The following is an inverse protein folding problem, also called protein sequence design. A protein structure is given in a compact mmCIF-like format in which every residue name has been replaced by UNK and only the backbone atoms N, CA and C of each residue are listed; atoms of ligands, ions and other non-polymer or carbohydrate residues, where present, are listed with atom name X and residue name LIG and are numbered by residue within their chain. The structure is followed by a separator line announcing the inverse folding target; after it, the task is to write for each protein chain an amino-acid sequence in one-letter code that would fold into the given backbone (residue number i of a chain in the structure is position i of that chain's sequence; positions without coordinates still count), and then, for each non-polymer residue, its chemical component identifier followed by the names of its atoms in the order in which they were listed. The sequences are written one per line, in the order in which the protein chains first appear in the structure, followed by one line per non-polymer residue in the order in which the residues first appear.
data_IF_859655355111
#
_entry.id   IF_859655355111
#
_cell.length_a   1.000
_cell.length_b   1.000
_cell.length_c   1.000
_cell.angle_alpha   90.00
_cell.angle_beta   90.00
_cell.angle_gamma   90.00
#
_symmetry.space_group_name_H-M   'P 1'
#
loop_
_entity.id
_entity.type
_entity.pdbx_description
1 polymer ?
#
# COMPACT_ATOMS: atom_id res chain seq x y z
N UNK A 1 2.82 -19.28 8.36
CA UNK A 1 2.34 -19.02 7.24
C UNK A 1 2.72 -17.05 7.41
N UNK A 2 2.66 -16.32 6.11
CA UNK A 2 2.67 -14.81 6.31
C UNK A 2 2.90 -14.32 7.89
N UNK A 3 4.10 -14.63 7.90
CA UNK A 3 4.63 -13.76 9.14
C UNK A 3 4.97 -11.87 9.47
N UNK A 4 4.93 -11.70 8.18
CA UNK A 4 5.43 -10.18 7.63
C UNK A 4 4.16 -10.12 6.48
N UNK A 5 3.43 -9.16 7.08
CA UNK A 5 2.05 -9.17 5.50
C UNK A 5 2.76 -7.20 5.32
N UNK A 6 2.84 -6.66 4.24
CA UNK A 6 2.64 -4.98 3.83
C UNK A 6 1.61 -5.04 3.19
N UNK A 7 0.86 -4.06 3.67
CA UNK A 7 -0.42 -3.16 3.01
C UNK A 7 0.00 -1.96 2.46
N UNK A 8 0.17 -1.56 1.46
CA UNK A 8 0.08 -0.56 1.08
C UNK A 8 -1.26 0.38 1.48
N UNK A 9 -1.16 1.21 2.03
CA UNK A 9 -2.26 1.86 1.67
C UNK A 9 -2.47 3.91 0.89
N UNK A 10 -3.68 4.04 0.61
CA UNK A 10 -4.29 5.20 0.02
C UNK A 10 -5.20 5.50 0.32
N UNK A 11 -5.64 6.67 0.17
CA UNK A 11 -7.04 7.26 0.25
C UNK A 11 -8.02 6.50 -0.59
N UNK A 12 -7.79 5.49 -1.44
CA UNK A 12 -9.07 4.99 -2.01
C UNK A 12 -9.76 4.31 -1.20
N UNK A 13 -11.16 3.91 -1.65
CA UNK A 13 -12.21 2.91 -1.37
C UNK A 13 -11.91 1.52 -0.97
N UNK A 14 -11.73 1.57 -1.79
CA UNK A 14 -11.14 0.04 -1.88
C UNK A 14 -9.86 -0.56 -0.87
N UNK A 15 -9.04 0.28 -0.53
CA UNK A 15 -8.07 0.39 0.33
C UNK A 15 -8.81 0.11 1.72
N UNK A 16 -9.82 0.71 1.74
CA UNK A 16 -10.54 0.30 3.01
C UNK A 16 -11.28 -1.39 3.20
N UNK A 17 -11.99 -1.80 1.90
CA UNK A 17 -12.23 -3.00 2.09
C UNK A 17 -11.23 -3.83 2.30
N UNK A 18 -10.03 -3.91 1.38
CA UNK A 18 -8.50 -4.61 2.30
C UNK A 18 -8.24 -4.60 3.30
N UNK A 19 -8.58 -3.72 3.42
CA UNK A 19 -8.29 -3.62 5.34
C UNK A 19 -8.97 -4.68 6.15
N UNK A 20 -10.18 -4.86 5.85
CA UNK A 20 -11.07 -6.23 7.13
C UNK A 20 -10.08 -7.72 6.45
N UNK A 21 -9.69 -7.94 5.04
CA UNK A 21 -9.05 -8.81 4.63
C UNK A 21 -7.45 -8.81 5.50
N UNK A 22 -7.01 -7.53 5.54
CA UNK A 22 -5.73 -7.71 6.61
C UNK A 22 -6.05 -7.94 7.84
N UNK A 23 -7.08 -7.62 8.66
CA UNK A 23 -7.21 -7.89 9.88
C UNK A 23 -7.38 -9.50 10.27
N UNK A 24 -8.27 -10.25 8.89
CA UNK A 24 -8.58 -11.32 9.26
C UNK A 24 -7.36 -12.20 9.45
N UNK A 25 -6.52 -11.78 8.24
CA UNK A 25 -5.06 -12.60 7.97
C UNK A 25 -4.31 -12.11 9.49
N UNK A 26 -3.72 -11.09 9.30
CA UNK A 26 -3.10 -10.60 10.61
C UNK A 26 -3.40 -11.26 12.38
N UNK A 27 -5.17 -11.24 12.24
CA UNK A 27 -5.45 -12.01 13.62
C UNK A 27 -5.39 -13.64 13.17
N UNK A 28 -5.38 -14.05 12.11
CA UNK A 28 -5.35 -15.66 11.83
C UNK A 28 -4.20 -16.14 12.02
N UNK A 29 -3.02 -15.67 11.51
CA UNK A 29 -1.79 -16.02 11.71
C UNK A 29 -0.66 -15.38 12.12
N UNK A 30 -1.29 -14.42 13.38
CA UNK A 30 -0.27 -13.59 14.51
C UNK A 30 0.67 -12.95 13.59
N UNK A 31 0.35 -11.76 11.98
CA UNK A 31 1.34 -11.62 11.72
C UNK A 31 1.82 -10.54 11.98
N UNK A 32 3.05 -9.82 11.85
CA UNK A 32 3.12 -8.59 12.03
C UNK A 32 3.08 -7.61 10.66
N UNK A 33 2.33 -6.31 11.01
CA UNK A 33 1.76 -5.65 9.71
C UNK A 33 2.42 -4.45 9.88
N UNK A 34 3.18 -4.31 8.53
CA UNK A 34 3.21 -2.61 8.52
C UNK A 34 2.83 -2.05 7.16
N UNK A 35 2.07 -0.81 7.28
CA UNK A 35 1.64 0.40 6.06
C UNK A 35 2.53 0.89 5.94
N UNK A 36 2.32 0.80 4.94
CA UNK A 36 3.02 1.65 3.74
C UNK A 36 2.41 2.91 3.47
N UNK A 37 2.50 3.89 2.78
CA UNK A 37 2.37 4.99 2.18
C UNK A 37 3.59 5.72 1.04
N UNK A 38 3.47 5.66 0.04
CA UNK A 38 4.51 6.10 -1.08
C UNK A 38 4.22 7.63 -1.43
N UNK A 39 5.21 8.89 -1.34
CA UNK A 39 4.74 10.10 -1.88
C UNK A 39 5.43 9.88 -3.34
N UNK A 40 4.64 9.87 -4.10
CA UNK A 40 4.80 10.31 -5.67
C UNK A 40 5.82 11.06 -6.04
N UNK A 41 6.97 10.86 -6.56
CA UNK A 41 7.79 12.03 -7.07
C UNK A 41 7.36 12.24 -8.23
N UNK A 42 7.43 12.73 -9.45
CA UNK A 42 7.50 13.25 -10.70
C UNK A 42 9.01 12.11 -11.27
N UNK A 43 8.98 12.16 -12.31
CA UNK A 43 10.38 11.63 -12.80
C UNK A 43 11.46 12.88 -13.67
N UNK A 44 11.88 12.74 -13.67
CA UNK A 44 13.02 14.21 -13.93
C UNK A 44 12.48 14.41 -15.55
N UNK A 45 12.30 15.46 -15.88
CA UNK A 45 11.59 16.13 -16.67
C UNK A 45 10.30 16.03 -16.84
N UNK A 46 9.29 15.46 -16.11
CA UNK A 46 7.76 15.44 -16.09
C UNK A 46 7.36 16.64 -15.21
N UNK A 47 6.56 17.10 -15.74
CA UNK A 47 5.53 18.19 -14.89
C UNK A 47 5.01 18.07 -13.54
N UNK A 48 5.41 18.43 -12.72
CA UNK A 48 5.04 18.00 -11.31
C UNK A 48 3.03 17.66 -11.63
N UNK A 49 3.39 16.24 -10.79
CA UNK A 49 1.29 16.13 -10.78
C UNK A 49 0.51 17.26 -9.88
N UNK A 50 -0.49 17.64 -10.67
CA UNK A 50 -1.94 18.58 -9.92
C UNK A 50 -2.01 18.27 -8.61
N UNK A 51 -1.36 18.81 -7.37
CA UNK A 51 -1.96 18.76 -6.20
C UNK A 51 -2.89 17.32 -5.87
N UNK A 52 -2.17 16.10 -5.53
CA UNK A 52 -2.68 14.90 -4.89
C UNK A 52 -2.24 14.78 -3.59
N UNK A 53 -3.63 14.41 -3.03
CA UNK A 53 -3.11 14.07 -1.47
C UNK A 53 -2.21 13.26 -1.22
N UNK A 54 -1.56 12.42 -2.37
CA UNK A 54 -0.10 11.43 -2.35
C UNK A 54 0.96 11.94 -2.45
N UNK A 55 0.82 12.93 -2.87
CA UNK A 55 2.17 14.33 -3.10
C UNK A 55 2.55 14.92 -2.03
N UNK A 56 1.73 15.02 -1.04
CA UNK A 56 1.95 15.75 0.47
C UNK A 56 2.52 14.86 1.59
N UNK A 57 3.44 15.02 2.08
CA UNK A 57 3.76 14.23 2.92
C UNK A 57 3.06 14.28 4.79
N UNK A 58 2.49 15.42 4.65
CA UNK A 58 1.64 15.76 5.52
C UNK A 58 -0.17 15.40 5.70
N UNK A 59 -0.14 15.27 4.11
CA UNK A 59 -1.49 14.30 4.24
C UNK A 59 -1.29 12.70 4.30
N UNK A 60 0.09 12.18 3.69
CA UNK A 60 0.38 10.85 4.07
C UNK A 60 0.34 10.22 5.30
N UNK A 61 1.52 11.35 6.13
CA UNK A 61 1.32 10.77 7.41
C UNK A 61 0.04 10.62 8.18
N UNK A 62 -1.32 12.31 7.93
CA UNK A 62 -2.65 11.70 8.23
C UNK A 62 -3.13 10.31 8.09
N UNK A 63 -2.64 10.17 6.70
CA UNK A 63 -3.26 8.89 6.32
C UNK A 63 -2.91 7.63 7.06
N UNK A 64 -1.58 7.64 7.01
CA UNK A 64 -1.02 6.25 7.71
C UNK A 64 -1.33 6.36 8.81
N UNK A 65 -1.88 7.09 10.10
CA UNK A 65 -2.28 7.44 11.47
C UNK A 65 -3.72 7.40 11.45
N UNK A 66 -4.36 7.16 10.44
CA UNK A 66 -5.72 7.28 10.23
C UNK A 66 -5.69 5.76 10.29
N UNK A 67 -4.85 5.25 9.43
CA UNK A 67 -5.27 3.34 8.84
C UNK A 67 -4.67 3.03 10.26
N UNK A 68 -3.33 3.29 10.98
CA UNK A 68 -2.94 2.97 11.57
C UNK A 68 -4.06 2.93 13.19
N UNK A 69 -4.60 3.82 13.34
CA UNK A 69 -5.52 3.89 14.20
C UNK A 69 -6.55 2.68 14.14
N UNK A 70 -7.60 2.64 12.97
CA UNK A 70 -8.63 1.27 12.10
C UNK A 70 -8.11 0.25 12.87
N UNK A 71 -6.71 -0.31 12.71
CA UNK A 71 -6.08 -1.35 13.05
C UNK A 71 -5.82 -1.49 14.70
N UNK A 72 -5.18 -0.52 15.20
CA UNK A 72 -5.61 -0.73 16.83
C UNK A 72 -7.43 -0.78 17.38
N UNK A 73 -8.17 -0.01 16.59
CA UNK A 73 -9.63 -0.52 17.16
C UNK A 73 -9.93 -2.11 16.94
N UNK A 74 -9.81 -2.25 16.19
CA UNK A 74 -9.34 -3.72 15.48
C UNK A 74 -8.10 -4.49 16.27
N UNK A 75 -7.94 -4.03 17.34
CA UNK A 75 -6.68 -5.05 18.00
C UNK A 75 -5.60 -5.21 17.62
N UNK A 76 -5.37 -4.81 15.97
CA UNK A 76 -3.90 -5.31 15.39
C UNK A 76 -3.08 -4.59 15.35
N UNK A 77 -1.85 -4.60 15.80
CA UNK A 77 -1.05 -3.21 16.27
C UNK A 77 -0.42 -3.81 14.26
N UNK A 78 -0.08 -2.49 14.38
CA UNK A 78 0.81 -2.30 12.82
C UNK A 78 1.60 -1.63 13.02
N UNK A 79 2.81 -1.31 11.92
CA UNK A 79 4.00 -0.70 12.18
C UNK A 79 3.46 0.20 10.96
N UNK A 80 3.96 1.65 10.88
CA UNK A 80 3.56 2.99 9.33
C UNK A 80 5.34 2.93 8.96
N UNK A 81 5.28 3.23 7.92
CA UNK A 81 6.24 3.61 6.99
C UNK A 81 5.75 4.86 5.71
N UNK A 82 6.83 5.50 5.50
CA UNK A 82 6.39 6.34 4.49
C UNK A 82 7.88 6.54 3.90
N UNK A 83 7.55 6.28 2.23
CA UNK A 83 8.80 6.18 1.50
C UNK A 83 8.31 7.23 0.10
N UNK A 84 9.63 7.65 -0.26
CA UNK A 84 9.22 8.49 -1.69
C UNK A 84 9.88 7.60 -2.93
N UNK A 85 9.09 7.81 -3.90
CA UNK A 85 9.24 6.93 -5.43
C UNK A 85 8.01 6.84 -5.76
N UNK A 86 8.34 6.03 -6.91
CA UNK A 86 7.05 5.04 -8.03
C UNK A 86 7.02 4.03 -7.02
N UNK A 87 5.74 4.34 -6.53
CA UNK A 87 4.37 3.30 -5.95
C UNK A 87 5.33 1.54 -6.24
N UNK A 88 4.82 1.42 -7.22
CA UNK A 88 5.00 -0.11 -7.28
C UNK A 88 6.49 -0.62 -7.14
N UNK A 89 7.46 0.14 -7.47
CA UNK A 89 9.02 -0.11 -7.20
C UNK A 89 9.23 0.19 -5.60
N UNK A 90 8.85 0.87 -5.00
CA UNK A 90 9.09 1.26 -3.84
C UNK A 90 8.52 0.21 -2.62
N UNK A 91 6.67 -0.19 -3.29
CA UNK A 91 6.24 -1.78 -2.59
C UNK A 91 7.16 -2.54 -2.78
N UNK A 92 7.35 -2.96 -3.96
CA UNK A 92 8.39 -4.24 -3.93
C UNK A 92 9.83 -4.18 -3.06
N UNK A 93 10.50 -2.87 -3.26
CA UNK A 93 11.71 -2.67 -2.48
C UNK A 93 11.33 -2.90 -0.95
N UNK A 94 10.50 -2.57 -0.60
CA UNK A 94 9.76 -2.50 0.76
C UNK A 94 9.27 -3.75 1.46
N UNK A 95 9.00 -4.51 0.24
CA UNK A 95 8.63 -6.13 0.74
C UNK A 95 10.16 -6.88 0.74
N UNK A 96 10.55 -6.57 0.29
CA UNK A 96 12.30 -6.88 0.09
C UNK A 96 12.96 -6.99 1.45
N UNK A 97 13.02 -5.28 1.64
CA UNK A 97 13.44 -5.05 3.20
C UNK A 97 12.68 -5.55 4.15
N UNK A 98 12.07 -5.65 4.42
CA UNK A 98 10.85 -5.87 5.47
C UNK A 98 10.63 -8.04 5.84
N UNK A 99 11.16 -8.45 4.39
CA UNK A 99 11.17 -9.84 4.48
C UNK A 99 9.27 -10.07 4.23
N UNK A 100 8.94 -9.41 3.62
CA UNK A 100 7.42 -10.08 3.45
C UNK A 100 7.19 -11.21 2.94
N UNK A 101 6.35 -11.63 3.15
CA UNK A 101 5.79 -13.26 2.68
C UNK A 101 4.44 -12.71 2.16
N UNK A 102 3.57 -11.79 2.15
CA UNK A 102 2.35 -11.49 1.54
C UNK A 102 2.79 -9.98 1.46
N UNK A 103 2.05 -9.44 0.46
CA UNK A 103 1.53 -8.47 0.02
C UNK A 103 -0.42 -8.33 -0.31
N UNK A 104 -0.83 -7.40 0.35
CA UNK A 104 -2.20 -7.36 -0.02
C UNK A 104 -2.48 -6.08 -0.55
N UNK A 105 -3.48 -6.03 -1.81
CA UNK A 105 -3.80 -4.58 -2.32
C UNK A 105 -5.05 -4.83 -2.98
N UNK A 106 -5.51 -3.63 -2.65
CA UNK A 106 -6.55 -3.31 -3.17
C UNK A 106 -6.29 -3.25 -5.06
N UNK A 107 -8.09 -3.46 -5.82
CA UNK A 107 -7.17 -3.90 -7.36
C UNK A 107 -7.82 -2.64 -8.12
N UNK A 108 -8.48 -1.80 -7.45
CA UNK A 108 -9.32 -0.53 -8.02
C UNK A 108 -8.53 0.58 -7.19
N UNK A 109 -8.17 1.92 -7.24
CA UNK A 109 -7.85 3.41 -6.81
C UNK A 109 -7.04 3.59 -7.62
N UNK A 110 -5.53 2.96 -6.95
CA UNK A 110 -4.53 3.79 -7.67
C UNK A 110 -4.72 3.13 -9.22
N UNK A 111 -4.89 3.99 -10.28
CA UNK A 111 -4.39 3.29 -11.70
C UNK A 111 -5.74 3.18 -12.35
N UNK A 112 -6.67 2.98 -11.76
CA UNK A 112 -7.80 2.87 -12.63
C UNK A 112 -8.72 4.58 -13.17
N UNK A 113 -7.50 5.10 -13.84
CA UNK A 113 -8.22 6.20 -14.81
C UNK A 113 -9.05 5.75 -15.91
N UNK A 114 -9.94 6.32 -16.94
CA UNK A 114 -10.54 5.90 -17.69
C UNK A 114 -9.74 5.67 -18.98
N UNK A 115 -8.37 6.52 -18.45
CA UNK A 115 -7.26 6.03 -19.30
C UNK A 115 -6.63 5.18 -19.30
N UNK A 116 -6.60 4.08 -18.32
CA UNK A 116 -6.13 3.12 -18.12
C UNK A 116 -5.12 2.19 -18.67
N UNK A 117 -5.35 2.72 -20.12
CA UNK A 117 -4.21 2.06 -20.91
C UNK A 117 -2.85 1.75 -20.10
N UNK A 118 -2.42 2.65 -19.35
CA UNK A 118 -1.32 2.67 -18.42
C UNK A 118 -1.40 1.40 -17.39
N UNK A 119 -0.54 0.17 -17.04
CA UNK A 119 -0.73 -0.58 -16.03
C UNK A 119 -0.88 -0.18 -14.64
N UNK A 120 -1.98 -1.08 -13.86
CA UNK A 120 -2.48 -0.04 -12.63
C UNK A 120 -0.68 -0.21 -11.57
N UNK A 121 -0.59 0.20 -10.49
CA UNK A 121 -0.18 -0.16 -10.03
C UNK A 121 0.41 -1.15 -9.17
N UNK A 122 -1.08 -1.95 -9.06
CA UNK A 122 -1.17 -3.59 -8.17
C UNK A 122 -0.29 -4.32 -9.46
N UNK A 123 -0.93 -3.76 -10.84
CA UNK A 123 -0.28 -4.81 -12.16
C UNK A 123 1.20 -4.79 -11.90
N UNK A 124 1.71 -3.68 -11.37
CA UNK A 124 3.48 -3.85 -11.39
C UNK A 124 3.63 -4.46 -10.49
N UNK A 125 3.09 -4.49 -9.34
CA UNK A 125 3.26 -4.92 -8.01
C UNK A 125 3.62 -6.27 -8.38
N UNK A 126 2.09 -7.11 -8.80
CA UNK A 126 2.23 -8.32 -9.00
C UNK A 126 3.74 -9.08 -10.04
N UNK A 127 3.71 -8.55 -10.73
CA UNK A 127 4.62 -8.75 -11.58
C UNK A 127 6.55 -8.56 -11.41
N UNK A 128 6.07 -7.70 -10.22
CA UNK A 128 7.50 -7.33 -9.57
C UNK A 128 7.54 -7.77 -8.16
N UNK A 129 7.12 -8.41 -7.50
CA UNK A 129 6.94 -8.61 -5.99
C UNK A 129 7.78 -9.73 -5.93
N UNK A 130 8.51 -9.61 -4.90
CA UNK A 130 9.18 -10.91 -4.01
C UNK A 130 8.39 -11.84 -3.23
N UNK A 131 7.45 -11.75 -3.03
CA UNK A 131 6.55 -12.50 -2.50
C UNK A 131 5.13 -12.63 -3.28
N UNK A 132 3.97 -13.95 -2.49
CA UNK A 132 3.01 -13.77 -3.20
C UNK A 132 2.00 -12.28 -2.59
N UNK A 133 0.86 -11.80 -4.06
CA UNK A 133 -0.17 -10.59 -3.56
C UNK A 133 -1.32 -11.22 -3.65
N UNK A 134 -1.75 -10.47 -2.59
CA UNK A 134 -3.24 -10.75 -2.45
C UNK A 134 -4.02 -10.09 -2.92
N UNK A 135 -5.03 -10.01 -3.99
CA UNK A 135 -5.62 -8.52 -4.71
C UNK A 135 -6.74 -8.64 -3.95
N UNK A 136 -7.20 -7.55 -3.65
CA UNK A 136 -8.85 -7.45 -3.32
C UNK A 136 -9.62 -6.83 -4.13
N UNK A 137 -10.37 -7.24 -4.70
CA UNK A 137 -11.63 -6.58 -5.57
C UNK A 137 -12.56 -5.32 -4.74
#
# INVERSE_FOLDING_TARGET
MFKNVLFPVDQSREAREAAEVVVNIVQQYGSHLVLLSVVEVPAPGEEPPQASPMTSPEAIAELLKTAQTLFTERGVQAQTLEREGKPAFVICDVADEIDADLIVMGCRGLGLTEEGASESVTTRVINLSPCPVLVVP
#
